data_IF_201569188614
#
_entry.id   IF_201569188614
#
_cell.length_a   1.000
_cell.length_b   1.000
_cell.length_c   1.000
_cell.angle_alpha   90.00
_cell.angle_beta   90.00
_cell.angle_gamma   90.00
#
_symmetry.space_group_name_H-M   'P 1'
#
loop_
_entity.id
_entity.type
_entity.pdbx_description
1 polymer ?
#
# COMPACT_ATOMS: atom_id res chain seq x y z
N UNK A 1 -3.65 1.79 -12.30
CA UNK A 1 -2.86 1.30 -11.38
C UNK A 1 -1.56 2.05 -10.40
N UNK A 2 -0.60 2.28 -11.55
CA UNK A 2 0.35 3.29 -11.44
C UNK A 2 0.41 4.34 -10.74
N UNK A 3 -0.70 5.16 -11.39
CA UNK A 3 -1.03 6.40 -11.20
C UNK A 3 -1.56 6.69 -9.82
N UNK A 4 -2.50 5.88 -9.19
CA UNK A 4 -3.40 5.58 -8.30
C UNK A 4 -2.23 4.78 -6.73
N UNK A 5 -1.03 5.05 -6.80
CA UNK A 5 0.20 4.40 -6.00
C UNK A 5 0.22 5.70 -5.47
N UNK A 6 0.34 7.17 -5.82
CA UNK A 6 1.16 8.33 -5.87
C UNK A 6 -0.12 8.83 -4.75
N UNK A 7 -1.04 8.75 -5.12
CA UNK A 7 -2.41 8.91 -4.54
C UNK A 7 -2.48 8.58 -3.10
N UNK A 8 -2.15 7.31 -2.76
CA UNK A 8 -1.85 6.51 -1.70
C UNK A 8 -0.26 7.13 -1.26
N UNK A 9 0.52 7.77 -1.25
CA UNK A 9 1.48 8.11 -0.64
C UNK A 9 1.33 9.07 0.58
N UNK A 10 0.09 9.50 0.34
CA UNK A 10 -0.49 10.37 1.38
C UNK A 10 -0.56 9.91 2.55
N UNK A 11 -1.22 8.74 2.80
CA UNK A 11 -1.92 7.48 3.17
C UNK A 11 -0.52 7.13 4.63
N UNK A 12 -0.13 7.40 5.61
CA UNK A 12 1.55 7.18 6.28
C UNK A 12 1.56 5.56 6.44
N UNK A 13 0.67 4.75 6.26
CA UNK A 13 0.69 3.51 6.42
C UNK A 13 1.20 2.60 4.66
N UNK A 14 0.54 3.51 3.61
CA UNK A 14 0.82 3.20 2.54
C UNK A 14 2.74 3.99 2.37
N UNK A 15 3.09 4.86 2.59
CA UNK A 15 3.95 5.47 2.56
C UNK A 15 5.17 4.91 3.55
N UNK A 16 5.10 3.86 4.48
CA UNK A 16 5.36 3.30 5.33
C UNK A 16 5.94 1.89 4.49
N UNK A 17 5.08 1.49 4.24
CA UNK A 17 5.47 0.67 3.33
C UNK A 17 6.53 0.70 2.16
N UNK A 18 6.42 1.89 1.30
CA UNK A 18 7.10 2.39 -0.16
C UNK A 18 8.44 2.69 0.59
N UNK A 19 8.61 3.38 1.94
CA UNK A 19 9.97 3.03 2.01
C UNK A 19 10.26 1.69 2.79
N UNK A 20 10.09 0.87 3.06
CA UNK A 20 10.69 -0.31 3.66
C UNK A 20 11.11 -0.82 2.27
N UNK A 21 10.55 -0.54 0.85
CA UNK A 21 10.70 -1.09 -0.12
C UNK A 21 11.90 -0.05 -0.65
N UNK A 22 11.72 1.24 -0.92
CA UNK A 22 12.96 1.47 -1.02
C UNK A 22 14.48 1.26 0.08
N UNK A 23 14.03 1.25 1.22
CA UNK A 23 15.32 0.36 2.02
C UNK A 23 15.79 -1.15 1.90
N UNK A 24 14.93 -1.76 0.98
CA UNK A 24 15.63 -3.29 0.91
C UNK A 24 16.18 -2.76 -1.17
N UNK A 25 16.56 -1.52 -1.14
CA UNK A 25 17.32 -1.25 -2.45
C UNK A 25 16.58 -1.43 -3.70
N UNK A 26 14.87 -1.59 -3.37
CA UNK A 26 13.99 -1.42 -5.22
C UNK A 26 13.92 0.16 -5.47
N UNK A 27 14.36 0.16 -6.75
CA UNK A 27 14.29 1.11 -7.57
C UNK A 27 12.24 1.89 -7.21
N UNK A 28 12.49 3.16 -7.49
CA UNK A 28 11.30 3.93 -7.24
C UNK A 28 9.71 3.08 -8.50
N UNK A 29 10.03 2.75 -9.62
CA UNK A 29 9.32 2.09 -10.00
C UNK A 29 8.74 0.73 -9.71
N UNK A 30 9.50 0.26 -8.94
CA UNK A 30 9.36 -1.64 -8.36
C UNK A 30 8.32 -1.06 -6.95
N UNK A 31 9.58 -0.02 -6.76
CA UNK A 31 8.55 0.00 -4.98
C UNK A 31 6.87 0.70 -4.89
N UNK A 32 6.66 1.55 -6.14
CA UNK A 32 5.38 2.07 -6.94
C UNK A 32 4.48 0.69 -7.28
N UNK A 33 4.99 0.00 -8.24
CA UNK A 33 4.21 -1.39 -8.72
C UNK A 33 3.86 -2.37 -7.43
N UNK A 34 4.74 -2.88 -6.42
CA UNK A 34 4.21 -2.58 -5.17
C UNK A 34 3.65 -2.68 -4.34
N UNK A 35 2.80 -1.42 -4.15
CA UNK A 35 2.32 -0.20 -3.23
C UNK A 35 0.99 -0.56 -3.93
N UNK A 36 1.36 -0.60 -5.40
CA UNK A 36 -0.04 -0.70 -6.08
C UNK A 36 -0.88 -1.88 -5.98
N UNK A 37 0.05 -3.44 -6.31
CA UNK A 37 -0.70 -4.39 -6.03
C UNK A 37 -1.21 -5.09 -4.55
N UNK A 38 -0.37 -4.47 -2.98
CA UNK A 38 -0.72 -4.24 -2.27
C UNK A 38 -2.19 -3.82 -2.15
N UNK A 39 -2.35 -2.46 -2.83
CA UNK A 39 -3.81 -2.36 -2.60
C UNK A 39 -4.99 -2.95 -3.43
N UNK A 40 -4.33 -3.48 -4.57
CA UNK A 40 -5.40 -4.15 -5.08
C UNK A 40 -5.80 -5.63 -4.41
N UNK A 41 -4.91 -5.94 -3.97
CA UNK A 41 -5.26 -7.47 -2.77
C UNK A 41 -5.93 -7.23 -1.59
N UNK A 42 -5.84 -5.75 -0.91
CA UNK A 42 -6.82 -5.23 0.00
C UNK A 42 -8.05 -4.99 -0.25
N UNK A 43 -8.18 -4.23 -1.91
CA UNK A 43 -9.85 -4.05 -2.26
C UNK A 43 -10.62 -5.79 -3.21
N UNK A 44 -9.82 -6.62 -3.12
CA UNK A 44 -9.95 -7.69 -3.38
C UNK A 44 -10.60 -8.49 -1.81
N UNK A 45 -9.86 -8.65 -1.25
CA UNK A 45 -10.15 -8.69 0.01
C UNK A 45 -11.19 -8.28 0.70
N UNK A 46 -11.64 -7.47 0.30
CA UNK A 46 -12.67 -6.29 1.10
C UNK A 46 -13.95 -7.21 0.36
N UNK A 47 -13.83 -7.22 -1.25
CA UNK A 47 -15.26 -7.66 -2.16
C UNK A 47 -15.21 -9.14 -1.54
N UNK A 48 -14.24 -9.76 -1.33
CA UNK A 48 -14.01 -11.66 -1.32
C UNK A 48 -14.75 -11.53 -0.09
N UNK A 49 -14.70 -10.75 0.95
CA UNK A 49 -14.91 -10.86 2.36
C UNK A 49 -16.45 -10.29 2.63
N UNK A 50 -16.96 -9.08 2.16
CA UNK A 50 -17.67 -8.37 1.92
C UNK A 50 -17.39 -7.31 3.39
N UNK A 51 -16.57 -7.09 3.68
CA UNK A 51 -15.90 -6.06 4.29
C UNK A 51 -15.37 -4.56 4.10
N UNK A 52 -15.54 -3.66 4.70
CA UNK A 52 -15.60 -2.10 4.58
C UNK A 52 -14.10 -2.41 4.82
N UNK A 53 -13.40 -1.07 4.21
CA UNK A 53 -11.73 -0.96 4.52
C UNK A 53 -11.28 -0.71 5.89
N UNK A 54 -10.82 -1.13 6.52
CA UNK A 54 -10.38 -1.33 8.02
C UNK A 54 -8.88 -0.79 7.84
N UNK A 55 -8.45 0.58 8.32
CA UNK A 55 -7.06 0.94 8.06
C UNK A 55 -6.30 0.13 8.97
N UNK A 56 -5.32 -0.41 8.89
CA UNK A 56 -4.25 -1.16 9.77
C UNK A 56 -3.96 0.44 10.57
N UNK A 57 -4.26 0.13 11.54
CA UNK A 57 -3.74 1.43 12.90
C UNK A 57 -2.23 0.84 12.56
N UNK A 58 -0.95 1.31 12.54
CA UNK A 58 0.04 1.22 12.66
C UNK A 58 0.35 1.46 14.50
N UNK A 59 0.61 0.19 14.97
CA UNK A 59 0.44 -0.08 16.80
C UNK A 59 1.37 0.98 16.89
N UNK A 60 0.83 1.88 17.65
CA UNK A 60 1.40 2.77 18.11
C UNK A 60 2.92 2.52 19.37
N UNK A 61 3.83 2.67 18.85
CA UNK A 61 5.36 2.66 19.37
C UNK A 61 5.27 3.75 20.22
#
# INVERSE_FOLDING_TARGET
>A
MFLSAFAALRDPISRAYYSRKIQQGKRHNQALIALARRRCDVMFAMLRDGTFYQPQTAPNA
#
